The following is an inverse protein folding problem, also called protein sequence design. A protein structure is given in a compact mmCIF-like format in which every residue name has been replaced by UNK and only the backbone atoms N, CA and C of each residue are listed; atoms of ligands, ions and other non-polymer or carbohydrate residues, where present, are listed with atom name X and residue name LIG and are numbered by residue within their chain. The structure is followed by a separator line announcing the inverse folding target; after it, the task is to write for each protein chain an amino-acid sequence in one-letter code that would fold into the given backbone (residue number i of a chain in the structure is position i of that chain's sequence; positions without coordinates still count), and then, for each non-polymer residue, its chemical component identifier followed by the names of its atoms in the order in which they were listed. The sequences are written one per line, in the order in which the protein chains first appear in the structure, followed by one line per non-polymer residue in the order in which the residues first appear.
data_IF_615730437293
#
_entry.id   IF_615730437293
#
_cell.length_a   1.000
_cell.length_b   1.000
_cell.length_c   1.000
_cell.angle_alpha   90.00
_cell.angle_beta   90.00
_cell.angle_gamma   90.00
#
_symmetry.space_group_name_H-M   'P 1'
#
loop_
_entity.id
_entity.type
_entity.pdbx_description
1 polymer ?
#
# COMPACT_ATOMS: atom_id res chain seq x y z
N UNK A 1 2.23 -0.73 5.84
CA UNK A 1 2.56 0.46 5.51
C UNK A 1 1.47 1.81 6.54
N UNK A 2 0.53 1.80 6.73
CA UNK A 2 -0.59 2.08 6.89
C UNK A 2 -0.64 2.15 9.17
N UNK A 3 -0.21 0.88 9.29
CA UNK A 3 -0.15 0.47 10.35
C UNK A 3 1.14 1.37 11.05
N UNK A 4 1.97 1.35 10.35
CA UNK A 4 3.26 1.66 11.02
C UNK A 4 3.29 3.39 10.78
N UNK A 5 2.70 3.66 10.05
CA UNK A 5 2.02 5.41 9.45
C UNK A 5 1.47 5.77 10.93
N UNK A 6 0.48 5.44 11.35
CA UNK A 6 -0.20 5.45 12.42
C UNK A 6 0.61 5.34 13.64
N UNK A 7 1.13 4.20 14.27
CA UNK A 7 2.48 4.57 15.18
C UNK A 7 3.53 5.29 15.11
N UNK A 8 4.03 5.63 13.82
CA UNK A 8 4.89 7.04 13.82
C UNK A 8 4.05 8.61 14.12
N UNK A 9 3.21 8.46 13.62
CA UNK A 9 2.43 10.13 13.94
C UNK A 9 1.49 9.98 15.30
N UNK A 10 1.31 8.86 15.87
CA UNK A 10 0.08 8.69 16.91
C UNK A 10 -1.28 8.70 16.94
N UNK A 11 -1.83 8.63 15.40
CA UNK A 11 -2.82 9.00 14.97
C UNK A 11 -3.93 7.39 14.30
N UNK A 12 -3.40 6.38 14.78
CA UNK A 12 -3.81 5.24 13.81
C UNK A 12 -5.13 4.66 14.07
N UNK A 13 -5.81 5.81 14.97
CA UNK A 13 -7.90 5.15 14.93
C UNK A 13 -7.54 6.45 13.63
N UNK A 14 -7.72 7.48 13.84
CA UNK A 14 -8.29 8.47 12.44
C UNK A 14 -7.78 8.41 11.51
N UNK A 15 -6.33 7.93 11.35
CA UNK A 15 -5.66 7.57 10.23
C UNK A 15 -6.45 6.29 9.23
N UNK A 16 -6.59 4.76 10.11
CA UNK A 16 -7.78 4.14 9.83
C UNK A 16 -9.64 4.32 9.53
N UNK A 17 -9.95 5.22 10.18
CA UNK A 17 -11.19 5.97 9.55
C UNK A 17 -11.11 6.60 8.55
N UNK A 18 -10.58 7.68 8.52
CA UNK A 18 -10.18 8.25 6.92
C UNK A 18 -9.88 7.11 5.48
N UNK A 19 -8.73 6.24 6.01
CA UNK A 19 -8.98 5.17 5.07
C UNK A 19 -10.19 4.57 4.76
N UNK A 20 -10.98 4.07 5.41
CA UNK A 20 -12.03 3.02 5.25
C UNK A 20 -13.16 4.09 4.61
N UNK A 21 -12.89 5.28 4.94
CA UNK A 21 -14.24 6.35 4.12
C UNK A 21 -13.39 6.22 2.81
N UNK A 22 -12.13 6.79 2.82
CA UNK A 22 -11.31 6.73 0.78
C UNK A 22 -11.62 5.55 0.39
N UNK A 23 -11.97 4.29 0.84
CA UNK A 23 -12.03 3.06 -0.08
C UNK A 23 -13.55 2.99 -0.05
N UNK A 24 -14.53 3.54 0.39
CA UNK A 24 -15.45 3.47 0.08
C UNK A 24 -16.15 4.15 -1.25
N UNK A 25 -15.51 5.92 -1.24
CA UNK A 25 -15.96 6.73 -1.91
C UNK A 25 -14.96 6.99 -3.31
N UNK A 26 -14.02 6.13 -2.75
CA UNK A 26 -12.81 6.54 -3.98
C UNK A 26 -12.93 5.49 -4.46
N UNK A 27 -12.96 6.08 -6.29
CA UNK A 27 -12.46 4.85 -7.39
C UNK A 27 -11.27 4.31 -7.05
N UNK A 28 -10.49 4.55 -6.11
CA UNK A 28 -9.05 4.34 -5.88
C UNK A 28 -8.18 4.51 -7.14
N UNK A 29 -8.50 5.74 -7.69
CA UNK A 29 -8.01 6.53 -8.69
C UNK A 29 -6.98 7.77 -8.63
N UNK A 30 -7.02 8.03 -7.28
CA UNK A 30 -5.93 9.33 -6.63
C UNK A 30 -4.88 8.87 -6.89
N UNK A 31 -4.16 9.66 -7.27
CA UNK A 31 -2.19 9.64 -7.59
C UNK A 31 -1.65 10.31 -6.08
N UNK A 32 -2.07 10.95 -5.68
CA UNK A 32 -1.74 11.85 -4.11
C UNK A 32 -3.24 11.78 -3.00
N UNK A 33 -2.94 11.37 -2.15
CA UNK A 33 -3.74 10.78 -0.74
C UNK A 33 -3.30 11.48 0.41
N UNK A 34 -3.99 12.77 1.13
CA UNK A 34 -3.26 12.57 2.37
C UNK A 34 -4.41 12.10 3.31
N UNK A 35 -3.95 12.01 4.86
CA UNK A 35 -4.42 11.48 5.75
C UNK A 35 -4.31 12.03 7.01
N UNK A 36 -4.70 11.73 8.26
CA UNK A 36 -4.28 12.19 9.29
C UNK A 36 -3.62 13.58 9.56
N UNK A 37 -4.76 14.93 9.45
CA UNK A 37 -4.73 16.11 8.78
C UNK A 37 -3.01 16.12 8.37
N UNK A 38 -3.21 15.53 7.01
CA UNK A 38 -2.03 16.09 6.14
C UNK A 38 -0.56 15.61 6.41
N UNK A 39 -0.86 14.84 7.75
CA UNK A 39 0.58 14.01 8.12
C UNK A 39 1.20 13.00 7.81
N UNK A 40 -0.01 12.26 6.98
CA UNK A 40 0.23 11.03 6.26
C UNK A 40 0.09 11.29 4.73
N UNK A 41 0.94 10.85 4.08
CA UNK A 41 0.66 11.23 2.33
C UNK A 41 1.16 9.88 1.96
N UNK A 42 -0.24 9.36 0.89
CA UNK A 42 -0.21 8.25 0.20
C UNK A 42 0.27 8.47 -1.37
N UNK A 43 1.33 7.99 -2.20
CA UNK A 43 1.42 8.35 -3.43
C UNK A 43 1.39 6.92 -4.19
N UNK A 44 1.06 6.97 -5.20
CA UNK A 44 0.86 5.53 -6.42
C UNK A 44 0.87 6.02 -7.93
N UNK A 45 1.43 5.28 -8.60
CA UNK A 45 1.53 5.62 -10.01
C UNK A 45 0.10 5.98 -10.75
N UNK A 46 0.56 7.05 -11.56
CA UNK A 46 -0.80 7.04 -12.37
C UNK A 46 -0.32 6.34 -13.91
N UNK A 47 -1.42 5.57 -14.13
CA UNK A 47 -1.01 4.20 -15.03
C UNK A 47 -0.09 3.27 -14.30
N UNK A 48 1.00 3.62 -15.27
CA UNK A 48 2.21 2.64 -14.97
C UNK A 48 3.54 3.26 -14.39
N UNK A 49 3.65 4.38 -14.13
CA UNK A 49 4.46 4.79 -13.46
C UNK A 49 4.30 5.98 -12.75
N UNK A 50 5.43 6.19 -11.91
CA UNK A 50 5.26 7.38 -10.38
C UNK A 50 6.14 8.62 -10.89
N UNK A 51 5.34 9.70 -11.40
CA UNK A 51 5.62 11.01 -12.11
C UNK A 51 6.37 11.57 -10.94
N UNK A 52 7.75 12.24 -10.96
CA UNK A 52 7.72 13.61 -10.61
C UNK A 52 6.64 14.92 -10.26
N UNK A 53 5.18 15.07 -10.89
CA UNK A 53 4.49 16.08 -10.59
C UNK A 53 3.88 15.47 -9.62
N UNK A 54 3.40 14.17 -9.41
CA UNK A 54 3.00 13.36 -8.43
C UNK A 54 3.86 13.59 -6.60
N UNK A 55 4.98 13.53 -6.76
CA UNK A 55 6.16 13.59 -5.96
C UNK A 55 6.21 15.21 -5.70
N UNK A 56 6.48 15.80 -6.54
CA UNK A 56 6.47 17.66 -6.06
C UNK A 56 5.03 18.13 -5.44
N UNK A 57 4.12 17.69 -5.22
CA UNK A 57 2.92 17.61 -4.68
C UNK A 57 3.31 17.78 -2.52
N UNK A 58 4.06 16.64 -2.72
CA UNK A 58 4.17 16.05 -1.40
C UNK A 58 5.63 17.12 -1.10
N UNK A 59 6.70 17.22 -1.91
CA UNK A 59 8.34 18.50 -1.56
C UNK A 59 7.54 19.60 -1.12
N UNK A 60 6.47 19.89 -2.24
CA UNK A 60 6.03 21.72 -2.13
C UNK A 60 5.68 21.88 -0.75
N UNK A 61 4.20 21.08 -0.20
CA UNK A 61 4.10 20.67 0.98
C UNK A 61 5.03 20.75 2.31
N UNK A 62 6.02 19.86 2.32
CA UNK A 62 7.69 19.74 3.10
C UNK A 62 7.72 20.86 3.51
N UNK A 63 8.21 21.84 2.46
CA UNK A 63 8.25 23.26 2.76
C UNK A 63 7.42 24.11 4.11
N UNK A 64 6.34 23.38 4.43
CA UNK A 64 5.18 23.82 5.15
C UNK A 64 4.83 22.86 6.79
N UNK A 65 5.70 22.28 6.48
CA UNK A 65 5.63 21.22 7.50
C UNK A 65 5.97 22.10 8.64
N UNK A 66 5.37 20.98 9.75
CA UNK A 66 5.42 21.82 11.15
C UNK A 66 6.72 20.82 12.03
N UNK A 67 7.08 21.19 13.44
CA UNK A 67 7.97 19.48 14.16
C UNK A 67 7.31 18.49 14.67
N UNK A 68 6.10 17.61 13.45
CA UNK A 68 5.55 16.99 13.54
C UNK A 68 5.92 16.10 12.74
N UNK A 69 5.65 14.62 13.39
CA UNK A 69 5.80 13.58 12.82
C UNK A 69 5.09 13.20 10.94
N UNK A 70 5.65 13.37 10.01
CA UNK A 70 5.22 13.41 8.77
C UNK A 70 5.63 11.73 8.01
N UNK A 71 4.46 11.51 7.14
CA UNK A 71 4.98 10.10 6.74
C UNK A 71 4.39 9.90 5.25
N UNK A 72 5.60 10.09 4.58
CA UNK A 72 5.58 9.19 2.69
C UNK A 72 5.40 7.74 2.73
N UNK A 73 4.38 7.55 2.27
CA UNK A 73 3.81 5.86 1.69
C UNK A 73 4.44 6.65 0.38
N UNK A 74 5.12 5.67 -0.60
CA UNK A 74 4.91 5.50 -1.22
C UNK A 74 4.98 4.10 -2.30
N UNK A 75 3.67 4.05 -2.64
CA UNK A 75 3.39 2.43 -3.27
C UNK A 75 3.45 2.01 -4.65
N UNK A 76 3.90 1.10 -4.96
CA UNK A 76 4.29 0.24 -6.64
C UNK A 76 5.66 0.97 -6.49
N UNK A 77 6.53 1.15 -5.75
CA UNK A 77 8.05 2.10 -5.56
C UNK A 77 8.75 1.67 -6.84
N UNK A 78 8.78 0.49 -7.30
CA UNK A 78 9.59 0.31 -8.48
C UNK A 78 9.37 0.80 -9.94
N UNK A 79 8.40 1.27 -9.37
CA UNK A 79 7.75 2.47 -11.31
C UNK A 79 8.04 3.95 -10.73
N UNK A 80 8.92 4.08 -10.01
CA UNK A 80 9.43 5.66 -9.63
C UNK A 80 10.17 5.89 -11.01
N UNK A 81 10.15 6.82 -11.75
CA UNK A 81 10.81 7.30 -12.73
C UNK A 81 12.42 8.24 -12.46
N UNK A 82 13.34 7.68 -12.66
CA UNK A 82 14.77 8.58 -12.28
C UNK A 82 14.67 9.96 -11.93
N UNK A 83 13.93 11.27 -12.27
CA UNK A 83 13.66 11.90 -11.73
C UNK A 83 12.92 11.92 -10.21
N UNK A 84 11.97 10.98 -9.83
CA UNK A 84 11.73 10.75 -8.85
C UNK A 84 12.78 10.31 -7.67
N UNK A 85 13.11 9.39 -8.18
CA UNK A 85 14.23 8.65 -6.92
C UNK A 85 15.31 9.65 -6.82
N UNK A 86 15.78 9.98 -8.14
CA UNK A 86 16.97 11.24 -7.59
C UNK A 86 16.99 12.35 -6.69
N UNK A 87 15.12 12.59 -6.99
CA UNK A 87 14.24 13.63 -6.18
C UNK A 87 14.17 13.28 -4.49
N UNK A 88 13.77 11.87 -4.82
CA UNK A 88 13.76 11.36 -2.80
C UNK A 88 15.34 11.03 -2.55
N UNK A 89 16.31 10.49 -3.33
CA UNK A 89 17.92 10.71 -2.96
C UNK A 89 18.39 11.82 -1.84
N UNK A 90 17.91 13.08 -2.54
CA UNK A 90 18.14 14.38 -2.25
C UNK A 90 17.57 14.27 -0.39
N UNK A 91 15.93 14.33 -0.71
CA UNK A 91 15.29 14.33 0.66
C UNK A 91 15.67 13.38 1.46
N UNK A 92 16.18 11.88 1.48
CA UNK A 92 16.89 11.35 2.31
C UNK A 92 18.67 11.97 2.52
N UNK A 93 18.96 12.57 1.96
CA UNK A 93 20.52 13.15 1.90
C UNK A 93 20.42 14.13 3.20
N UNK A 94 19.19 14.99 3.01
CA UNK A 94 19.30 16.07 3.77
C UNK A 94 17.73 16.61 3.92
N UNK A 95 17.46 15.87 5.05
CA UNK A 95 15.46 15.46 5.14
C UNK A 95 15.13 17.01 6.03
N UNK A 96 14.60 18.01 5.37
CA UNK A 96 14.08 19.16 6.10
C UNK A 96 12.80 18.16 7.04
N UNK A 97 12.78 18.59 8.32
CA UNK A 97 11.87 18.32 9.31
C UNK A 97 12.29 16.79 9.74
N UNK A 98 11.00 16.43 10.42
CA UNK A 98 10.59 15.29 10.71
C UNK A 98 9.93 14.17 9.97
N UNK A 99 10.58 13.95 8.57
CA UNK A 99 9.38 13.06 7.81
C UNK A 99 10.07 11.35 7.53
N UNK A 100 9.06 10.84 7.49
CA UNK A 100 9.86 9.30 7.43
C UNK A 100 9.52 8.77 5.95
N UNK A 101 9.78 7.98 5.03
CA UNK A 101 9.51 7.29 3.92
C UNK A 101 9.60 5.81 4.21
N UNK A 102 7.69 5.25 3.31
CA UNK A 102 7.61 4.15 3.62
C UNK A 102 7.52 3.55 2.00
N UNK A 103 8.71 2.77 1.44
CA UNK A 103 8.48 2.71 0.21
C UNK A 103 7.88 0.81 0.25
N UNK A 104 6.79 0.49 -0.58
CA UNK A 104 6.01 -0.64 -0.91
C UNK A 104 6.86 -1.06 -2.45
N UNK A 105 7.30 -2.10 -2.38
CA UNK A 105 7.71 -2.71 -3.89
C UNK A 105 7.73 -4.38 -3.57
N UNK A 106 7.14 -4.61 -5.07
CA UNK A 106 7.39 -5.89 -5.24
C UNK A 106 8.40 -6.44 -5.88
N UNK A 107 9.22 -5.66 -6.13
CA UNK A 107 10.87 -5.58 -6.65
C UNK A 107 11.56 -4.71 -6.75
N UNK A 108 12.54 -5.27 -5.41
CA UNK A 108 13.44 -4.27 -4.84
C UNK A 108 14.50 -3.92 -5.97
N UNK A 109 14.88 -4.89 -7.13
CA UNK A 109 16.27 -4.76 -7.74
C UNK A 109 16.11 -3.85 -8.81
N UNK A 110 14.42 -3.16 -9.01
CA UNK A 110 14.36 -2.15 -9.63
C UNK A 110 14.46 -1.19 -8.96
N UNK A 111 14.51 -1.00 -7.70
CA UNK A 111 15.13 0.38 -6.70
C UNK A 111 16.24 0.70 -6.87
N UNK A 112 16.54 2.35 -6.95
CA UNK A 112 18.13 2.12 -7.20
C UNK A 112 18.98 1.61 -5.83
N UNK A 113 20.10 1.45 -5.67
CA UNK A 113 20.62 0.77 -4.69
C UNK A 113 21.43 1.83 -3.54
N UNK A 114 21.42 3.38 -3.72
CA UNK A 114 21.36 3.97 -3.24
C UNK A 114 20.57 4.62 -2.11
N UNK A 115 18.91 4.18 -2.63
CA UNK A 115 17.69 3.85 -1.77
C UNK A 115 17.91 3.50 -1.09
N UNK A 116 18.11 2.07 -1.12
CA UNK A 116 18.23 1.06 -0.27
C UNK A 116 19.03 0.92 0.81
N UNK A 117 20.14 1.50 0.06
CA UNK A 117 21.14 1.32 1.40
C UNK A 117 20.60 2.33 2.86
N UNK A 118 19.84 2.98 2.06
CA UNK A 118 19.64 4.43 3.19
C UNK A 118 18.13 4.06 4.42
N UNK A 119 17.58 2.52 3.48
CA UNK A 119 16.21 2.39 4.20
C UNK A 119 16.86 0.52 4.70
N UNK A 120 15.72 0.60 6.24
CA UNK A 120 15.89 -0.52 6.80
C UNK A 120 14.84 -1.13 5.77
N UNK A 121 14.82 -2.78 5.42
CA UNK A 121 14.45 -3.92 4.42
C UNK A 121 13.24 -4.43 5.57
N UNK A 122 12.10 -4.86 5.51
CA UNK A 122 11.12 -5.34 5.91
C UNK A 122 10.39 -6.42 4.73
N UNK A 123 10.66 -7.68 4.58
CA UNK A 123 10.59 -8.60 3.62
C UNK A 123 8.67 -9.36 4.15
N UNK A 124 7.67 -8.71 3.14
CA UNK A 124 6.71 -10.01 3.63
C UNK A 124 6.39 -11.01 2.70
N UNK A 125 6.82 -11.99 3.32
CA UNK A 125 6.80 -13.14 2.58
C UNK A 125 5.22 -14.02 2.24
N UNK A 126 4.81 -14.72 1.71
CA UNK A 126 3.71 -15.31 1.17
C UNK A 126 3.11 -16.08 2.74
N UNK A 127 2.00 -16.02 2.50
CA UNK A 127 1.59 -17.06 4.08
C UNK A 127 2.05 -19.02 3.81
N UNK A 128 2.74 -19.53 5.04
CA UNK A 128 2.21 -20.81 5.20
C UNK A 128 0.91 -21.55 4.91
N UNK A 129 0.71 -22.48 4.40
CA UNK A 129 -0.58 -23.11 4.04
C UNK A 129 -1.13 -22.88 5.81
N UNK A 130 -0.77 -23.06 6.52
CA UNK A 130 -1.44 -23.26 7.93
C UNK A 130 -1.92 -21.88 8.33
N UNK A 131 -1.67 -21.32 8.32
CA UNK A 131 -1.22 -19.34 8.32
C UNK A 131 -2.41 -19.24 7.68
N UNK A 132 -2.76 -19.23 6.27
CA UNK A 132 -3.30 -19.09 5.11
C UNK A 132 -4.53 -19.52 5.38
N UNK A 133 -5.13 -20.77 5.75
CA UNK A 133 -6.27 -21.23 6.17
C UNK A 133 -6.79 -21.09 7.51
N UNK A 134 -6.04 -20.44 8.44
CA UNK A 134 -6.37 -19.79 9.84
C UNK A 134 -7.04 -18.44 9.56
N UNK A 135 -6.32 -17.67 8.58
CA UNK A 135 -6.77 -16.64 8.07
C UNK A 135 -7.93 -16.60 7.55
N UNK A 136 -8.38 -17.65 6.42
CA UNK A 136 -9.24 -17.69 5.22
C UNK A 136 -10.61 -18.15 6.64
N UNK A 137 -10.18 -18.98 7.57
CA UNK A 137 -11.52 -19.22 8.78
C UNK A 137 -11.72 -18.38 9.48
N UNK A 138 -10.86 -17.20 9.91
CA UNK A 138 -11.17 -15.98 10.81
C UNK A 138 -12.23 -15.23 10.31
N UNK A 139 -12.14 -14.81 9.46
CA UNK A 139 -14.01 -14.49 8.58
C UNK A 139 -14.23 -14.79 7.42
N UNK A 140 -14.92 -15.63 7.75
CA UNK A 140 -15.76 -16.50 6.53
C UNK A 140 -17.07 -16.03 5.53
N UNK A 141 -17.14 -14.30 6.33
CA UNK A 141 -17.94 -13.30 5.10
C UNK A 141 -16.85 -13.01 4.22
N UNK A 142 -16.21 -12.49 5.09
CA UNK A 142 -14.73 -12.10 4.17
C UNK A 142 -14.40 -12.69 2.72
N UNK A 143 -14.01 -14.02 3.31
CA UNK A 143 -13.38 -15.08 2.47
C UNK A 143 -14.03 -16.30 2.37
N UNK A 144 -15.36 -15.48 1.79
CA UNK A 144 -16.41 -16.74 0.82
C UNK A 144 -15.74 -17.57 -0.41
N UNK A 145 -15.60 -18.59 0.03
CA UNK A 145 -15.01 -19.68 -1.09
C UNK A 145 -16.44 -19.70 -1.98
N UNK A 146 -16.30 -19.65 -3.57
CA UNK A 146 -17.19 -20.26 -4.52
C UNK A 146 -17.26 -21.62 -4.69
N UNK A 147 -19.01 -22.26 -4.92
CA UNK A 147 -19.27 -23.50 -4.53
C UNK A 147 -18.27 -24.15 -5.59
N UNK A 148 -17.92 -25.38 -4.84
CA UNK A 148 -17.03 -26.55 -4.81
C UNK A 148 -15.40 -26.29 -5.00
N UNK A 149 -15.20 -25.08 -4.43
CA UNK A 149 -13.19 -24.69 -4.56
C UNK A 149 -12.86 -24.92 -2.84
N UNK A 150 -12.00 -26.16 -2.64
CA UNK A 150 -11.49 -26.18 -1.13
C UNK A 150 -10.50 -25.37 -1.47
N UNK A 151 -10.40 -24.15 0.33
CA UNK A 151 -9.41 -23.56 0.48
C UNK A 151 -7.77 -24.13 0.12
N UNK A 152 -7.11 -25.14 -0.27
CA UNK A 152 -6.43 -25.62 -0.62
C UNK A 152 -6.31 -25.22 -1.52
N UNK A 153 -6.89 -25.44 -2.38
CA UNK A 153 -6.69 -25.21 -3.98
C UNK A 153 -6.89 -23.63 -4.19
N UNK A 154 -7.19 -22.35 -3.30
CA UNK A 154 -7.46 -21.29 -3.29
C UNK A 154 -6.03 -20.88 -2.82
N UNK A 155 -5.59 -21.89 -2.07
CA UNK A 155 -4.00 -21.53 -1.30
C UNK A 155 -2.82 -21.66 -2.57
N UNK A 156 -2.84 -22.95 -3.40
CA UNK A 156 -2.23 -22.76 -4.41
C UNK A 156 -2.56 -22.20 -5.71
N UNK A 157 -3.52 -21.66 -5.67
CA UNK A 157 -4.07 -20.44 -7.16
C UNK A 157 -3.05 -19.28 -6.47
N UNK A 158 -3.00 -18.75 -5.16
CA UNK A 158 -2.62 -17.62 -5.13
C UNK A 158 -1.46 -17.76 -4.54
N UNK A 159 -0.61 -18.37 -4.23
CA UNK A 159 0.33 -18.99 -3.48
C UNK A 159 0.48 -18.29 -2.46
N UNK A 160 -0.28 -18.36 -1.46
CA UNK A 160 -0.51 -18.18 0.25
C UNK A 160 -0.46 -16.26 -0.10
N UNK A 161 -0.96 -16.11 -1.35
CA UNK A 161 -1.65 -14.26 -1.10
C UNK A 161 -3.19 -14.01 -0.88
N UNK A 162 -3.32 -13.60 0.27
CA UNK A 162 -4.81 -13.22 0.52
C UNK A 162 -5.30 -12.37 0.09
N UNK A 163 -4.79 -11.22 -0.90
CA UNK A 163 -5.11 -10.66 -1.55
C UNK A 163 -5.59 -10.95 -3.10
N UNK A 164 -4.74 -11.81 -3.74
CA UNK A 164 -5.21 -12.83 -4.74
C UNK A 164 -6.45 -13.32 -4.45
N UNK A 165 -6.55 -14.07 -3.68
CA UNK A 165 -7.48 -15.02 -2.88
C UNK A 165 -8.83 -14.31 -2.93
N UNK A 166 -8.94 -12.47 -2.41
CA UNK A 166 -9.99 -12.29 -2.58
C UNK A 166 -10.40 -11.64 -4.28
N UNK A 167 -9.48 -11.36 -4.79
CA UNK A 167 -10.04 -11.32 -6.41
C UNK A 167 -10.67 -12.39 -7.00
N UNK A 168 -10.05 -13.56 -6.46
CA UNK A 168 -10.58 -14.51 -7.39
C UNK A 168 -12.13 -15.18 -6.74
N UNK A 169 -12.16 -14.63 -5.75
CA UNK A 169 -13.12 -14.61 -4.72
C UNK A 169 -14.47 -13.51 -5.53
N UNK A 170 -14.03 -12.85 -5.65
CA UNK A 170 -14.65 -11.38 -5.94
C UNK A 170 -15.29 -11.69 -7.63
N UNK A 171 -14.45 -11.85 -8.32
CA UNK A 171 -15.03 -12.28 -9.99
C UNK A 171 -15.77 -13.32 -9.87
N UNK A 172 -15.91 -14.24 -9.42
CA UNK A 172 -17.03 -15.51 -9.88
C UNK A 172 -18.44 -15.22 -8.55
N UNK A 173 -18.27 -14.26 -7.46
CA UNK A 173 -19.53 -13.46 -6.80
C UNK A 173 -20.47 -12.92 -7.58
N UNK A 174 -20.64 -12.38 -8.58
CA UNK A 174 -21.26 -11.66 -9.78
C UNK A 174 -21.95 -12.89 -10.41
N UNK A 175 -21.90 -13.78 -10.58
CA UNK A 175 -22.44 -14.70 -11.43
C UNK A 175 -24.15 -14.89 -10.79
N UNK A 176 -25.03 -13.42 -10.79
CA UNK A 176 -26.36 -13.94 -10.73
C UNK A 176 -26.78 -15.18 -11.59
N UNK A 177 -27.95 -15.90 -10.58
CA UNK A 177 -28.54 -16.79 -11.36
C UNK A 177 -29.81 -16.47 -12.37
N UNK A 178 -29.25 -16.30 -13.76
CA UNK A 178 -30.29 -15.66 -14.71
C UNK A 178 -31.79 -16.53 -14.18
N UNK A 179 -32.56 -16.25 -13.86
CA UNK A 179 -34.35 -16.99 -13.72
C UNK A 179 -34.61 -17.40 -15.21
N UNK A 180 -34.99 -18.79 -15.10
CA UNK A 180 -35.70 -19.08 -15.98
C UNK A 180 -37.43 -19.07 -15.40
#
# INVERSE_FOLDING_TARGET
AFDLAGVLTGKSEKLWEEIRLWQRESSGKEPVVTFADHQVWYLRPMGMELKIEQFRLFLDAMATFDETVHVCIIDEAQTMMDPVANSLLKTLEEPEGNVHFILITHDLHALLPTIISRGERFAFLPLSEGDYLSLMASDPKKYHFPKGMDAKVLFQLSEGNPGITLEVCDEKGEAEPQSA
#
